data_IF_953561266056
#
_entry.id   IF_953561266056
#
_cell.length_a   1.000
_cell.length_b   1.000
_cell.length_c   1.000
_cell.angle_alpha   90.00
_cell.angle_beta   90.00
_cell.angle_gamma   90.00
#
_symmetry.space_group_name_H-M   'P 1'
#
loop_
_entity.id
_entity.type
_entity.pdbx_description
1 polymer ?
#
# COMPACT_ATOMS: atom_id res chain seq x y z
N UNK A 1 9.01 -7.26 -15.82
CA UNK A 1 8.95 -5.73 -14.79
C UNK A 1 7.52 -5.23 -14.64
N UNK A 2 6.56 -5.33 -13.24
CA UNK A 2 5.70 -4.62 -13.41
C UNK A 2 5.90 -3.30 -13.12
N UNK A 3 5.50 -1.88 -13.84
CA UNK A 3 4.86 -0.48 -13.97
C UNK A 3 3.58 -0.18 -12.94
N UNK A 4 4.07 0.56 -12.34
CA UNK A 4 2.88 1.43 -11.70
C UNK A 4 2.38 2.61 -12.29
N UNK A 5 1.25 2.38 -12.88
CA UNK A 5 0.63 3.33 -13.81
C UNK A 5 -0.02 4.94 -13.06
N UNK A 6 0.00 4.45 -11.45
CA UNK A 6 -0.53 5.64 -10.38
C UNK A 6 0.69 6.54 -10.11
N UNK A 7 1.53 5.38 -9.53
CA UNK A 7 3.05 6.39 -9.48
C UNK A 7 4.16 6.67 -10.39
N UNK A 8 4.19 6.18 -11.68
CA UNK A 8 4.56 6.14 -12.83
C UNK A 8 5.93 6.18 -12.52
N UNK A 9 6.30 4.84 -11.96
CA UNK A 9 7.81 4.16 -11.72
C UNK A 9 7.20 2.80 -11.84
N UNK A 10 8.61 2.31 -11.52
CA UNK A 10 9.10 0.59 -12.00
C UNK A 10 8.42 0.23 -10.39
N UNK A 11 8.11 -1.14 -10.37
CA UNK A 11 7.34 -2.09 -9.34
C UNK A 11 8.85 -2.29 -8.74
N UNK A 12 8.76 -2.16 -7.54
CA UNK A 12 10.35 -3.12 -6.74
C UNK A 12 9.89 -3.19 -5.36
N UNK A 13 10.56 -4.32 -4.59
CA UNK A 13 10.47 -4.50 -3.41
C UNK A 13 10.79 -3.04 -2.45
N UNK A 14 11.38 -2.15 -2.90
CA UNK A 14 11.81 -0.95 -2.35
C UNK A 14 10.82 -0.29 -2.05
N UNK A 15 10.06 0.40 -3.58
CA UNK A 15 8.78 1.68 -3.38
C UNK A 15 7.88 0.70 -2.87
N UNK A 16 6.99 -0.64 -3.15
CA UNK A 16 6.72 -1.38 -2.66
C UNK A 16 6.40 -1.20 -1.25
N UNK A 17 7.07 -1.50 -0.48
CA UNK A 17 7.73 -1.40 1.15
C UNK A 17 7.40 0.10 1.59
N UNK A 18 7.84 1.33 0.84
CA UNK A 18 7.53 2.25 1.35
C UNK A 18 6.25 3.12 1.18
N UNK A 19 5.52 2.53 0.19
CA UNK A 19 4.11 2.94 0.09
C UNK A 19 3.35 2.08 1.37
N UNK A 20 3.55 0.72 1.73
CA UNK A 20 3.00 0.37 2.95
C UNK A 20 3.09 1.10 3.75
N UNK A 21 4.28 1.52 4.24
CA UNK A 21 4.68 2.50 5.57
C UNK A 21 3.33 4.00 5.58
N UNK A 22 3.63 4.58 4.37
CA UNK A 22 2.90 5.96 3.73
C UNK A 22 0.90 5.30 4.13
N UNK A 23 0.87 4.37 3.33
CA UNK A 23 -0.48 3.38 3.57
C UNK A 23 -0.90 3.38 5.23
N UNK A 24 0.04 2.61 6.04
CA UNK A 24 -0.49 2.16 7.59
C UNK A 24 -0.22 3.74 8.38
N UNK A 25 0.55 4.64 8.33
CA UNK A 25 0.31 5.97 8.58
C UNK A 25 -0.79 6.46 8.38
N UNK A 26 -1.48 6.43 7.23
CA UNK A 26 -2.47 6.85 6.75
C UNK A 26 -3.75 6.10 7.63
N UNK A 27 -4.10 4.98 7.55
CA UNK A 27 -4.47 4.27 7.96
C UNK A 27 -5.19 4.42 9.21
N UNK A 28 -3.88 4.28 10.02
CA UNK A 28 -3.69 5.07 11.85
C UNK A 28 -3.99 6.38 12.19
N UNK A 29 -4.17 7.24 11.10
CA UNK A 29 -4.88 8.81 11.46
C UNK A 29 -5.94 8.34 10.91
N UNK A 30 -6.93 7.41 10.53
CA UNK A 30 -8.15 7.53 9.54
C UNK A 30 -8.84 6.74 11.12
N UNK A 31 -8.27 6.17 11.38
CA UNK A 31 -8.85 5.14 12.48
C UNK A 31 -8.74 6.08 14.01
N UNK A 32 -7.64 7.15 14.04
CA UNK A 32 -7.58 7.92 15.23
C UNK A 32 -8.68 9.00 14.89
N UNK A 33 -9.21 9.59 13.70
CA UNK A 33 -10.04 10.12 13.69
C UNK A 33 -11.44 9.90 13.65
N UNK A 34 -11.68 8.24 13.47
CA UNK A 34 -12.91 7.76 13.59
C UNK A 34 -13.47 7.57 12.12
N UNK A 35 -12.81 7.93 11.12
CA UNK A 35 -12.95 7.73 9.76
C UNK A 35 -13.62 6.30 9.48
N UNK A 36 -14.46 5.70 9.60
CA UNK A 36 -13.73 4.16 9.14
C UNK A 36 -13.89 4.10 7.82
N UNK A 37 -14.45 5.05 6.56
CA UNK A 37 -14.27 4.37 5.65
C UNK A 37 -13.15 5.01 5.00
N UNK A 38 -12.42 5.70 5.49
CA UNK A 38 -10.95 6.55 5.06
C UNK A 38 -10.25 5.34 5.51
N UNK A 39 -10.52 4.28 6.81
CA UNK A 39 -9.58 3.54 7.08
C UNK A 39 -9.60 1.98 6.37
N UNK A 40 -11.08 2.06 6.14
CA UNK A 40 -11.16 0.86 4.88
C UNK A 40 -10.53 1.01 3.88
N UNK A 41 -10.44 2.35 3.37
CA UNK A 41 -9.97 2.16 1.54
C UNK A 41 -8.76 2.11 2.22
N UNK A 42 -7.73 2.24 2.81
CA UNK A 42 -6.25 2.41 3.04
C UNK A 42 -6.15 0.91 3.84
N UNK A 43 -6.39 0.13 4.16
CA UNK A 43 -6.51 -1.21 4.51
C UNK A 43 -6.62 -1.68 3.09
N UNK A 44 -7.93 -1.54 2.23
CA UNK A 44 -7.62 -2.57 0.87
C UNK A 44 -6.37 -1.85 0.06
N UNK A 45 -5.83 -1.00 0.00
CA UNK A 45 -4.43 -0.22 -0.79
C UNK A 45 -3.21 -1.17 -0.39
N UNK A 46 -3.34 -1.03 1.47
CA UNK A 46 -2.67 -2.09 2.00
C UNK A 46 -2.14 -3.89 1.20
N UNK A 47 -3.45 -3.99 1.44
CA UNK A 47 -3.50 -5.68 1.29
C UNK A 47 -3.43 -5.58 -0.26
N UNK A 48 -3.37 -4.87 -1.04
CA UNK A 48 -3.04 -4.66 -2.84
C UNK A 48 -1.65 -4.71 -2.61
N UNK A 49 -0.75 -3.59 -1.70
CA UNK A 49 0.72 -3.48 -1.97
C UNK A 49 1.26 -5.01 -1.44
N UNK A 50 0.64 -5.50 -0.29
CA UNK A 50 0.92 -6.67 0.32
C UNK A 50 0.85 -7.60 -0.71
N UNK A 51 -0.30 -8.10 -1.81
CA UNK A 51 -0.12 -9.20 -2.32
C UNK A 51 0.69 -8.64 -3.71
N UNK A 52 0.94 -7.45 -4.19
CA UNK A 52 2.15 -7.26 -5.03
C UNK A 52 3.49 -7.81 -4.16
N UNK A 53 3.94 -7.41 -3.32
CA UNK A 53 5.02 -7.55 -2.37
C UNK A 53 5.25 -8.81 -2.60
N UNK A 54 4.81 -10.07 -1.81
CA UNK A 54 4.82 -11.65 -2.45
C UNK A 54 5.55 -11.80 -3.86
N UNK A 55 4.11 -11.21 -4.62
CA UNK A 55 4.66 -11.43 -5.95
C UNK A 55 5.91 -10.99 -6.29
N UNK A 56 6.57 -10.06 -6.13
CA UNK A 56 8.01 -9.29 -6.60
C UNK A 56 8.65 -10.31 -5.70
N UNK A 57 8.60 -11.02 -4.89
CA UNK A 57 9.44 -12.01 -3.51
C UNK A 57 9.14 -13.33 -4.51
N UNK A 58 8.34 -13.74 -5.15
CA UNK A 58 8.63 -15.30 -5.80
C UNK A 58 7.93 -16.08 -5.13
N UNK A 59 6.78 -15.91 -4.04
CA UNK A 59 6.12 -16.49 -3.20
C UNK A 59 4.54 -17.39 -3.94
#
# INVERSE_FOLDING_TARGET
MAWDYQRNEPVTVENTQDELRKLSASAQRAENSGDALAATVYHEAINRELDGLDELKGK
#
